data_IF_193489254398
#
_entry.id   IF_193489254398
#
_cell.length_a   1.000
_cell.length_b   1.000
_cell.length_c   1.000
_cell.angle_alpha   90.00
_cell.angle_beta   90.00
_cell.angle_gamma   90.00
#
_symmetry.space_group_name_H-M   'P 1'
#
loop_
_entity.id
_entity.type
_entity.pdbx_description
1 polymer ?
#
# COMPACT_ATOMS: atom_id res chain seq x y z
N UNK A 1 -1.99 -12.89 16.44
CA UNK A 1 -2.95 -11.98 15.54
C UNK A 1 -1.98 -10.48 15.92
N UNK A 2 -1.35 -10.12 14.79
CA UNK A 2 -0.37 -8.41 15.27
C UNK A 2 -1.49 -7.88 14.73
N UNK A 3 -2.06 -6.93 15.46
CA UNK A 3 -3.33 -6.22 14.91
C UNK A 3 -2.47 -4.77 14.51
N UNK A 4 -2.56 -4.78 13.05
CA UNK A 4 -2.11 -3.79 12.38
C UNK A 4 -3.02 -2.43 12.89
N UNK A 5 -2.05 -1.47 12.89
CA UNK A 5 -2.41 -0.52 13.55
C UNK A 5 -3.58 0.54 13.28
N UNK A 6 -4.31 0.90 13.23
CA UNK A 6 -5.59 1.80 12.42
C UNK A 6 -5.05 2.87 11.63
N UNK A 7 -4.25 3.85 12.45
CA UNK A 7 -3.58 4.78 12.04
C UNK A 7 -2.32 4.54 10.45
N UNK A 8 -1.58 3.70 10.83
CA UNK A 8 -0.28 3.19 9.70
C UNK A 8 -1.60 2.32 8.77
N UNK A 9 -2.50 1.62 9.11
CA UNK A 9 -3.29 0.93 7.80
C UNK A 9 -3.61 2.36 7.09
N UNK A 10 -4.52 3.34 7.88
CA UNK A 10 -4.88 5.04 6.66
C UNK A 10 -3.93 4.84 6.25
N UNK A 11 -2.25 5.39 6.72
CA UNK A 11 -1.56 6.39 6.23
C UNK A 11 -1.19 5.49 5.03
N UNK A 12 -1.02 3.96 4.98
CA UNK A 12 -0.90 3.16 3.93
C UNK A 12 -1.90 2.96 2.39
N UNK A 13 -3.13 3.24 2.76
CA UNK A 13 -3.80 3.38 2.07
C UNK A 13 -3.88 5.09 1.16
N UNK A 14 -3.54 6.21 2.01
CA UNK A 14 -3.54 7.19 1.66
C UNK A 14 -2.32 7.04 0.64
N UNK A 15 -1.21 6.43 0.91
CA UNK A 15 0.07 6.21 -0.19
C UNK A 15 -0.04 5.48 -1.01
N UNK A 16 -1.24 4.42 -0.93
CA UNK A 16 -1.32 3.61 -2.04
C UNK A 16 -2.34 4.43 -2.97
N UNK A 17 -3.27 5.13 -2.50
CA UNK A 17 -4.17 6.02 -3.42
C UNK A 17 -3.61 7.13 -4.20
N UNK A 18 -2.50 7.67 -3.79
CA UNK A 18 -1.76 8.28 -4.07
C UNK A 18 -0.46 8.22 -4.95
N UNK A 19 0.24 6.72 -4.99
CA UNK A 19 0.77 6.25 -5.93
C UNK A 19 0.31 5.24 -7.07
N UNK A 20 -1.13 5.11 -7.00
CA UNK A 20 -1.75 3.69 -7.98
C UNK A 20 -3.04 4.05 -8.13
N UNK A 21 -3.54 5.55 -7.65
CA UNK A 21 -4.99 5.50 -7.36
C UNK A 21 -5.66 4.47 -7.10
N UNK A 22 -5.32 3.42 -5.80
CA UNK A 22 -6.16 2.27 -5.48
C UNK A 22 -5.88 2.12 -4.08
N UNK A 23 -6.56 1.52 -2.99
CA UNK A 23 -6.47 1.23 -1.68
C UNK A 23 -6.45 -0.86 -1.76
N UNK A 24 -5.80 -0.33 -0.03
CA UNK A 24 -5.95 -2.37 0.40
C UNK A 24 -6.62 -2.66 -0.51
N UNK A 25 -8.33 -2.43 0.11
CA UNK A 25 -9.24 -3.27 -0.23
C UNK A 25 -9.52 -3.22 -1.97
N UNK A 26 -9.57 -1.99 -2.45
CA UNK A 26 -9.21 -2.25 -4.46
C UNK A 26 -8.40 -3.48 -5.06
N UNK A 27 -7.00 -3.26 -4.03
CA UNK A 27 -5.83 -4.04 -4.48
C UNK A 27 -6.51 -5.71 -4.28
N UNK A 28 -6.98 -6.14 -3.21
CA UNK A 28 -7.78 -6.77 -2.67
C UNK A 28 -6.90 -7.59 -1.56
N UNK A 29 -5.93 -6.81 -0.77
CA UNK A 29 -4.95 -6.87 -0.26
C UNK A 29 -6.22 -7.69 1.35
N UNK A 30 -5.20 -8.89 2.04
CA UNK A 30 -5.92 -9.15 3.68
C UNK A 30 -5.18 -8.82 4.60
N UNK A 31 -5.60 -8.56 5.37
CA UNK A 31 -4.82 -8.77 6.32
C UNK A 31 -3.57 -9.75 6.93
N UNK A 32 -3.40 -10.27 6.53
CA UNK A 32 -2.42 -11.46 6.55
C UNK A 32 -1.00 -10.80 5.90
N UNK A 33 -1.59 -10.42 4.76
CA UNK A 33 -0.58 -9.97 3.20
C UNK A 33 -0.26 -8.15 3.78
N UNK A 34 -1.06 -7.51 4.31
CA UNK A 34 -0.72 -6.21 4.69
C UNK A 34 0.39 -6.35 5.93
N UNK A 35 0.14 -7.40 6.94
CA UNK A 35 1.02 -7.38 8.17
C UNK A 35 2.28 -7.78 7.75
N UNK A 36 2.73 -8.16 6.15
CA UNK A 36 3.71 -8.31 5.75
C UNK A 36 4.97 -6.97 5.99
N UNK A 37 4.15 -6.07 5.83
CA UNK A 37 4.75 -4.31 5.34
C UNK A 37 4.44 -3.69 6.74
N UNK A 38 4.07 -4.54 7.64
CA UNK A 38 3.80 -3.66 8.92
C UNK A 38 4.59 -3.56 9.32
N UNK A 39 6.26 -3.92 9.34
CA UNK A 39 7.61 -3.24 9.68
C UNK A 39 8.08 -2.09 9.07
N UNK A 40 7.31 -1.72 8.00
CA UNK A 40 7.81 -0.58 7.13
C UNK A 40 7.08 0.53 7.49
N UNK A 41 7.61 1.54 6.97
CA UNK A 41 6.91 3.03 6.87
C UNK A 41 5.44 2.92 5.85
N UNK A 42 4.54 2.67 6.58
CA UNK A 42 3.31 2.95 5.40
C UNK A 42 3.28 3.23 3.49
N UNK A 43 4.20 4.40 3.72
CA UNK A 43 5.09 5.01 2.23
C UNK A 43 5.57 4.01 1.53
N UNK A 44 7.04 3.36 2.14
CA UNK A 44 7.61 2.37 1.91
C UNK A 44 7.13 1.02 1.61
N UNK A 45 5.76 0.80 2.64
CA UNK A 45 5.41 -0.35 2.33
C UNK A 45 4.58 -0.63 1.04
N UNK A 46 3.65 0.80 0.93
CA UNK A 46 3.39 0.90 -0.82
C UNK A 46 4.00 1.03 -1.69
N UNK A 47 4.83 1.74 -1.61
CA UNK A 47 6.39 1.66 -2.84
C UNK A 47 6.61 0.26 -2.96
N UNK A 48 6.81 -0.46 -2.18
CA UNK A 48 7.31 -2.23 -2.15
C UNK A 48 6.43 -3.07 -2.97
N UNK A 49 4.77 -2.57 -2.18
CA UNK A 49 3.91 -3.39 -3.01
C UNK A 49 3.72 -3.43 -4.50
N UNK A 50 3.82 -2.27 -4.45
CA UNK A 50 3.78 -1.83 -6.15
C UNK A 50 4.75 -1.93 -7.02
N UNK A 51 5.85 -2.39 -6.76
CA UNK A 51 7.29 -2.87 -7.24
C UNK A 51 6.32 -3.77 -7.17
N UNK A 52 6.33 -5.32 -6.07
CA UNK A 52 6.43 -6.67 -6.40
C UNK A 52 5.22 -7.10 -7.22
N UNK A 53 3.99 -5.85 -7.18
CA UNK A 53 2.92 -6.14 -7.89
C UNK A 53 2.84 -5.87 -9.40
N UNK A 54 4.08 -5.08 -9.70
CA UNK A 54 4.09 -4.23 -11.39
C UNK A 54 3.17 -3.14 -11.36
N UNK A 55 2.88 -2.66 -10.35
CA UNK A 55 1.56 -1.56 -10.55
C UNK A 55 2.31 -0.30 -11.13
N UNK A 56 1.49 0.08 -11.93
CA UNK A 56 1.79 1.73 -13.11
C UNK A 56 1.24 3.13 -11.79
N UNK A 57 2.49 3.43 -11.89
CA UNK A 57 2.43 4.60 -10.91
C UNK A 57 1.58 5.91 -11.69
N UNK A 58 0.65 6.40 -10.61
CA UNK A 58 -0.46 7.74 -11.35
C UNK A 58 0.59 8.75 -11.84
N UNK A 59 2.13 8.92 -10.85
CA UNK A 59 3.09 10.17 -11.45
C UNK A 59 3.77 9.70 -13.37
N UNK A 60 3.93 8.42 -13.98
CA UNK A 60 4.37 7.68 -14.88
C UNK A 60 3.35 7.98 -16.05
N UNK A 61 1.71 8.41 -16.17
CA UNK A 61 1.02 8.43 -17.12
C UNK A 61 0.82 10.16 -17.59
N UNK A 62 1.85 10.74 -17.12
CA UNK A 62 2.07 12.36 -17.75
C UNK A 62 3.82 12.82 -17.79
N UNK A 63 4.12 12.21 -18.72
CA UNK A 63 5.08 12.74 -19.24
C UNK A 63 5.14 12.09 -21.01
#
# INVERSE_FOLDING_TARGET
>A
MNRIDADWLREFDEAMLGFFAIDHADAGMCADEISRYADLSPKEAALTYGVEYDLCRVDTFWS
#
